data_IF_038214457898
#
_entry.id   IF_038214457898
#
_cell.length_a   1.000
_cell.length_b   1.000
_cell.length_c   1.000
_cell.angle_alpha   90.00
_cell.angle_beta   90.00
_cell.angle_gamma   90.00
#
_symmetry.space_group_name_H-M   'P 1'
#
loop_
_entity.id
_entity.type
_entity.pdbx_description
1 polymer ?
#
# COMPACT_ATOMS: atom_id res chain seq x y z
N UNK A 1 -17.46 -20.15 5.58
CA UNK A 1 -17.29 -19.24 6.82
C UNK A 1 -15.97 -18.66 5.98
N UNK A 2 -16.08 -17.34 5.37
CA UNK A 2 -14.48 -17.20 4.90
C UNK A 2 -13.93 -16.37 6.19
N UNK A 3 -12.51 -16.93 5.63
CA UNK A 3 -11.59 -16.17 6.72
C UNK A 3 -11.23 -14.64 6.59
N UNK A 4 -10.98 -14.24 7.93
CA UNK A 4 -10.85 -12.29 8.00
C UNK A 4 -9.33 -12.41 6.95
N UNK A 5 -9.89 -11.37 5.92
CA UNK A 5 -8.90 -10.73 4.77
C UNK A 5 -7.73 -10.48 5.72
N UNK A 6 -6.90 -10.52 6.23
CA UNK A 6 -5.94 -9.94 7.57
C UNK A 6 -4.48 -10.03 6.48
N UNK A 7 -3.72 -8.90 6.04
CA UNK A 7 -2.24 -9.19 5.45
C UNK A 7 -0.94 -8.47 6.58
N UNK A 8 -0.48 -9.21 7.15
CA UNK A 8 0.79 -8.71 7.92
C UNK A 8 1.29 -7.47 7.60
N UNK A 9 0.98 -6.23 8.34
CA UNK A 9 1.61 -4.95 7.91
C UNK A 9 2.90 -4.64 8.00
N UNK A 10 3.52 -5.89 7.67
CA UNK A 10 4.84 -5.23 7.42
C UNK A 10 4.89 -5.80 5.61
N UNK A 11 4.52 -6.72 5.58
CA UNK A 11 4.55 -7.18 4.09
C UNK A 11 3.64 -6.31 3.40
N UNK A 12 2.09 -5.65 3.57
CA UNK A 12 1.78 -5.02 2.92
C UNK A 12 3.02 -3.55 2.59
N UNK A 13 3.34 -3.08 3.80
CA UNK A 13 4.38 -1.98 3.76
C UNK A 13 5.56 -2.00 2.39
N UNK A 14 6.01 -3.41 2.50
CA UNK A 14 7.34 -4.14 2.11
C UNK A 14 6.63 -3.81 0.81
N UNK A 15 5.48 -4.23 0.03
CA UNK A 15 4.80 -4.31 -1.32
C UNK A 15 4.41 -2.82 -1.74
N UNK A 16 4.04 -2.03 -0.89
CA UNK A 16 4.00 -0.39 -1.74
C UNK A 16 5.10 0.28 -1.80
N UNK A 17 6.11 -0.20 -1.11
CA UNK A 17 7.23 0.47 -0.70
C UNK A 17 8.17 0.17 -2.68
N UNK A 18 7.71 -1.31 -2.88
CA UNK A 18 8.60 -1.75 -4.13
C UNK A 18 7.57 -1.28 -4.83
N UNK A 19 6.54 -0.95 -5.19
CA UNK A 19 5.71 -0.05 -6.09
C UNK A 19 5.36 1.16 -6.39
N UNK A 20 6.35 1.93 -5.12
CA UNK A 20 6.60 3.63 -5.25
C UNK A 20 7.89 3.14 -5.54
N UNK A 21 8.86 2.65 -5.45
CA UNK A 21 10.20 3.37 -5.05
C UNK A 21 10.68 3.59 -6.54
N UNK A 22 10.58 3.21 -8.15
CA UNK A 22 10.34 3.63 -9.48
C UNK A 22 10.09 4.86 -9.63
N UNK A 23 9.08 5.44 -8.78
CA UNK A 23 8.77 6.49 -9.03
C UNK A 23 8.93 7.66 -8.13
N UNK A 24 9.11 6.96 -6.63
CA UNK A 24 9.92 8.81 -5.58
C UNK A 24 10.94 7.96 -4.93
N UNK A 25 11.66 7.01 -5.50
CA UNK A 25 13.01 6.31 -4.46
C UNK A 25 12.89 5.62 -3.53
N UNK A 26 13.35 5.02 -2.89
CA UNK A 26 13.71 4.15 -1.91
C UNK A 26 13.19 5.02 -0.67
N UNK A 27 13.99 5.59 -0.14
CA UNK A 27 13.83 6.43 0.92
C UNK A 27 12.14 6.94 1.29
N UNK A 28 12.09 7.46 0.00
CA UNK A 28 10.52 8.42 -0.08
C UNK A 28 9.24 7.68 0.48
N UNK A 29 9.77 6.20 -0.50
CA UNK A 29 8.76 5.22 -0.71
C UNK A 29 8.61 4.74 0.41
N UNK A 30 9.35 4.73 1.24
CA UNK A 30 9.80 4.25 2.54
C UNK A 30 8.76 4.96 3.28
N UNK A 31 9.21 6.01 3.46
CA UNK A 31 8.92 7.22 5.03
C UNK A 31 7.11 7.45 4.68
N UNK A 32 6.97 7.55 3.22
CA UNK A 32 5.34 7.61 2.88
C UNK A 32 4.85 6.86 3.35
N UNK A 33 4.98 5.81 3.18
CA UNK A 33 4.25 4.49 3.34
C UNK A 33 3.86 4.47 5.06
N UNK A 34 5.06 4.77 6.01
CA UNK A 34 5.23 4.45 7.59
C UNK A 34 4.33 5.88 7.63
N UNK A 35 4.74 6.63 7.27
CA UNK A 35 4.07 8.43 7.88
C UNK A 35 2.47 8.28 7.72
N UNK A 36 2.28 7.79 6.64
CA UNK A 36 0.33 7.07 6.86
C UNK A 36 -0.53 6.19 7.42
N UNK A 37 0.58 5.34 7.85
CA UNK A 37 0.15 4.33 8.91
C UNK A 37 0.23 4.31 9.96
N UNK A 38 0.70 5.88 10.32
CA UNK A 38 0.96 6.68 11.74
C UNK A 38 0.02 7.30 11.58
N UNK A 39 -0.33 8.11 10.93
CA UNK A 39 -1.47 8.93 10.55
C UNK A 39 -2.80 8.67 10.79
N UNK A 40 -2.99 7.44 10.18
CA UNK A 40 -4.02 6.46 9.97
C UNK A 40 -4.08 5.82 11.40
N UNK A 41 -3.30 5.76 12.76
CA UNK A 41 -3.53 4.96 13.76
C UNK A 41 -3.40 3.42 13.36
N UNK A 42 -2.50 3.06 12.19
CA UNK A 42 -2.51 1.13 11.83
C UNK A 42 -1.35 1.12 12.78
N UNK A 43 -1.34 0.68 13.57
CA UNK A 43 -0.37 0.42 14.68
C UNK A 43 -0.28 -1.16 14.78
N UNK A 44 -0.78 -1.87 14.46
CA UNK A 44 -1.43 -3.85 14.78
C UNK A 44 -0.39 -4.33 13.87
N UNK A 45 -0.16 -5.72 14.23
CA UNK A 45 0.74 -6.50 13.10
C UNK A 45 -0.01 -6.93 11.89
N UNK A 46 -1.14 -6.84 11.86
CA UNK A 46 -1.91 -6.72 10.90
C UNK A 46 -3.00 -5.64 10.09
N UNK A 47 -3.10 -5.70 8.72
CA UNK A 47 -4.37 -5.05 8.46
C UNK A 47 -5.25 -5.39 7.64
N UNK A 48 -6.65 -5.25 7.58
CA UNK A 48 -7.79 -5.77 6.96
C UNK A 48 -7.93 -4.56 5.74
N UNK A 49 -8.76 -5.38 5.14
CA UNK A 49 -9.32 -4.97 3.55
C UNK A 49 -9.29 -3.22 3.53
N UNK A 50 -10.14 -2.94 4.44
CA UNK A 50 -11.16 -1.57 4.62
C UNK A 50 -9.08 -0.84 5.22
N UNK A 51 -8.81 -1.24 6.17
CA UNK A 51 -7.27 -0.49 6.50
C UNK A 51 -6.42 -0.33 5.05
N UNK A 52 -5.99 -1.49 3.87
CA UNK A 52 -5.31 -1.48 3.33
C UNK A 52 -5.96 -0.28 2.31
N UNK A 53 -6.99 -0.67 1.68
CA UNK A 53 -7.97 0.27 0.90
C UNK A 53 -7.72 1.60 1.31
N UNK A 54 -7.48 2.57 2.57
CA UNK A 54 -7.69 3.36 2.97
C UNK A 54 -6.02 3.98 2.94
N UNK A 55 -5.25 2.96 3.21
CA UNK A 55 -3.55 3.57 2.90
C UNK A 55 -3.55 3.71 1.53
N UNK A 56 -4.06 2.73 0.59
CA UNK A 56 -3.52 3.10 -0.87
C UNK A 56 -4.44 4.23 -1.20
N UNK A 57 -5.43 4.39 -0.94
CA UNK A 57 -6.24 6.25 -0.92
C UNK A 57 -5.13 7.20 -0.96
N UNK A 58 -4.59 7.72 0.54
CA UNK A 58 -3.69 8.26 0.79
C UNK A 58 -2.55 8.74 0.13
N UNK A 59 -1.76 7.19 -0.53
CA UNK A 59 -0.51 7.29 -1.11
C UNK A 59 -1.15 7.71 -2.65
N UNK A 60 -2.54 7.16 -3.13
CA UNK A 60 -2.88 8.26 -4.51
C UNK A 60 -3.05 9.47 -4.69
N UNK A 61 -3.59 10.25 -3.41
CA UNK A 61 -3.40 11.79 -3.15
C UNK A 61 -2.27 11.74 -3.94
N UNK A 62 -1.29 11.65 -3.00
CA UNK A 62 0.01 11.94 -3.18
C UNK A 62 0.79 11.94 -4.63
N UNK A 63 0.42 10.44 -4.87
CA UNK A 63 1.13 10.44 -6.53
C UNK A 63 0.92 10.95 -7.66
N UNK A 64 -0.90 10.90 -7.54
CA UNK A 64 -1.75 11.89 -8.91
C UNK A 64 -0.81 13.30 -9.40
N UNK A 65 -0.18 14.28 -8.23
CA UNK A 65 0.63 15.17 -8.39
C UNK A 65 1.88 15.08 -9.03
N UNK A 66 2.59 14.10 -8.72
CA UNK A 66 3.77 13.46 -9.25
C UNK A 66 3.63 13.11 -10.68
N UNK A 67 2.36 11.78 -10.59
CA UNK A 67 2.35 10.97 -12.19
C UNK A 67 0.99 11.38 -13.13
N UNK A 68 0.39 12.23 -12.49
CA UNK A 68 -0.84 12.28 -13.30
C UNK A 68 -2.34 11.22 -12.85
N UNK A 69 -3.24 11.30 -13.18
CA UNK A 69 -4.33 10.52 -12.56
C UNK A 69 -4.18 8.76 -12.96
N UNK A 70 -3.64 8.99 -14.73
CA UNK A 70 -4.19 7.44 -15.30
C UNK A 70 -2.67 6.66 -14.58
N UNK A 71 -1.70 7.06 -14.88
CA UNK A 71 -0.42 6.30 -14.37
C UNK A 71 -0.91 6.27 -13.00
N UNK A 72 -1.09 7.13 -12.23
CA UNK A 72 -1.64 6.49 -10.34
C UNK A 72 -2.75 5.42 -10.14
N UNK A 73 -3.10 5.78 -11.21
CA UNK A 73 -4.67 4.54 -10.77
C UNK A 73 -4.27 3.12 -11.41
N UNK A 74 -3.10 2.77 -12.40
CA UNK A 74 -2.56 1.64 -12.66
C UNK A 74 -1.55 1.15 -11.74
N UNK A 75 -0.74 1.97 -11.05
CA UNK A 75 0.37 1.81 -9.97
C UNK A 75 -0.75 1.33 -8.99
N UNK A 76 -1.71 2.10 -8.50
CA UNK A 76 -2.66 1.48 -6.99
C UNK A 76 -3.19 0.25 -7.72
N UNK A 77 -3.80 0.02 -8.44
CA UNK A 77 -4.04 -1.19 -9.08
C UNK A 77 -3.09 -2.56 -8.99
N UNK A 78 -2.00 -2.16 -9.64
CA UNK A 78 -0.82 -2.92 -9.47
C UNK A 78 -0.47 -3.65 -7.90
N UNK A 79 -0.57 -2.32 -6.56
CA UNK A 79 -0.24 -2.24 -5.85
C UNK A 79 -1.21 -3.37 -4.83
N UNK A 80 -2.71 -3.04 -5.38
CA UNK A 80 -3.82 -3.83 -4.44
C UNK A 80 -3.92 -5.55 -5.15
N UNK A 81 -4.09 -5.58 -6.24
CA UNK A 81 -3.40 -6.41 -7.02
C UNK A 81 -1.60 -8.09 -6.22
N UNK A 82 -0.97 -7.33 -5.84
CA UNK A 82 0.32 -7.85 -5.06
C UNK A 82 -0.11 -7.44 -3.82
N UNK A 83 -0.96 -6.98 -3.31
CA UNK A 83 -1.27 -7.17 -1.64
C UNK A 83 -2.17 -8.36 -1.51
N UNK A 84 -3.30 -8.30 -2.49
CA UNK A 84 -4.53 -9.58 -2.46
C UNK A 84 -3.82 -10.61 -2.83
N UNK A 85 -2.32 -11.01 -2.89
CA UNK A 85 -1.69 -12.24 -3.15
C UNK A 85 -0.79 -12.35 -1.95
N UNK A 86 -0.61 -11.73 -1.41
CA UNK A 86 0.24 -12.07 -0.26
C UNK A 86 -0.04 -12.92 1.17
N UNK A 87 0.50 -14.19 1.31
CA UNK A 87 0.28 -15.18 1.87
C UNK A 87 -0.26 -16.35 0.84
N UNK A 88 -0.69 -15.74 -0.40
CA UNK A 88 -0.89 -17.20 -1.67
C UNK A 88 0.73 -17.48 -2.28
N UNK A 89 1.39 -18.14 -0.90
CA UNK A 89 2.41 -19.14 -1.74
C UNK A 89 2.08 -20.34 -2.12
N UNK A 90 2.76 -20.43 -3.83
CA UNK A 90 2.25 -21.66 -4.25
C UNK A 90 3.82 -21.97 -3.96
#
# INVERSE_FOLDING_TARGET
MMEPFRKNTGDVLQTIHAGLSPYVGKLMARTAAEAHCRELGFYGSALDRQQIDILLQKIRLGLVIFLGKEKTDAVVQEMQSAISRLGETH
#
